data_IF_859717176593
#
_entry.id   IF_859717176593
#
_cell.length_a   1.000
_cell.length_b   1.000
_cell.length_c   1.000
_cell.angle_alpha   90.00
_cell.angle_beta   90.00
_cell.angle_gamma   90.00
#
_symmetry.space_group_name_H-M   'P 1'
#
loop_
_entity.id
_entity.type
_entity.pdbx_description
1 polymer ?
#
# COMPACT_ATOMS: atom_id res chain seq x y z
N UNK A 1 31.46 29.73 52.94
CA UNK A 1 32.39 29.66 51.64
C UNK A 1 31.63 28.87 50.68
N UNK A 2 30.44 29.48 50.11
CA UNK A 2 29.95 28.63 49.32
C UNK A 2 29.70 29.67 47.90
N UNK A 3 31.05 29.55 46.85
CA UNK A 3 31.06 30.07 45.41
C UNK A 3 29.80 29.72 44.69
N UNK A 4 29.10 30.87 44.08
CA UNK A 4 28.08 30.78 42.80
C UNK A 4 29.06 31.10 41.85
N UNK A 5 28.80 30.01 40.84
CA UNK A 5 29.20 30.17 39.67
C UNK A 5 28.76 30.33 38.29
N UNK A 6 29.07 31.47 37.62
CA UNK A 6 27.96 31.89 36.66
C UNK A 6 28.44 31.28 35.76
N UNK A 7 27.26 30.79 35.29
CA UNK A 7 27.62 30.24 33.39
C UNK A 7 27.53 30.95 32.74
N UNK A 8 28.45 31.75 32.17
CA UNK A 8 28.44 32.29 30.52
C UNK A 8 27.60 31.36 29.42
N UNK A 9 26.36 31.13 28.92
CA UNK A 9 26.46 31.01 27.85
C UNK A 9 26.99 31.47 26.71
N UNK A 10 27.78 30.53 26.07
CA UNK A 10 28.35 30.88 24.73
C UNK A 10 27.15 30.42 23.23
N UNK A 11 26.28 31.72 23.14
CA UNK A 11 25.57 31.50 21.88
C UNK A 11 26.39 31.07 20.71
N UNK A 12 26.62 29.96 20.01
CA UNK A 12 26.94 29.72 18.61
C UNK A 12 26.07 29.47 17.44
N UNK A 13 26.02 31.17 17.15
CA UNK A 13 24.89 31.33 16.03
C UNK A 13 25.48 30.09 14.93
N UNK A 14 24.79 28.88 14.32
CA UNK A 14 24.77 28.35 13.48
C UNK A 14 24.48 29.06 11.96
N UNK A 15 25.53 29.11 11.33
CA UNK A 15 25.76 29.48 10.07
C UNK A 15 24.08 28.63 9.51
N UNK A 16 22.97 29.36 8.48
CA UNK A 16 22.78 28.84 7.74
C UNK A 16 23.60 28.39 6.17
N UNK A 17 23.84 27.59 6.47
CA UNK A 17 24.11 27.12 4.61
C UNK A 17 23.14 26.62 3.66
N UNK A 18 22.71 28.02 3.20
CA UNK A 18 21.60 27.43 1.91
C UNK A 18 22.31 26.47 1.10
N UNK A 19 21.58 25.55 0.77
CA UNK A 19 21.39 24.35 0.19
C UNK A 19 21.75 24.72 -1.30
N UNK A 20 22.72 24.23 -1.45
CA UNK A 20 23.80 24.05 -3.00
C UNK A 20 22.57 22.69 -3.23
N UNK A 21 21.53 23.53 -4.37
CA UNK A 21 20.44 22.31 -5.51
C UNK A 21 22.29 20.81 -5.41
N UNK A 22 22.48 19.63 -5.67
CA UNK A 22 23.52 19.28 -5.99
C UNK A 22 22.80 19.17 -7.67
N UNK A 23 24.15 19.53 -8.67
CA UNK A 23 23.80 19.65 -9.97
C UNK A 23 23.53 17.97 -10.81
N UNK A 24 23.65 17.00 -10.16
CA UNK A 24 23.69 15.81 -10.01
C UNK A 24 22.49 15.11 -10.37
N UNK A 25 21.22 16.25 -9.72
CA UNK A 25 19.99 15.79 -9.18
C UNK A 25 19.01 16.74 -10.49
N UNK A 26 19.43 16.96 -11.56
CA UNK A 26 19.21 17.78 -12.53
C UNK A 26 17.46 17.22 -13.42
N UNK A 27 16.38 16.92 -12.76
CA UNK A 27 15.46 15.60 -13.44
C UNK A 27 15.38 16.14 -15.40
N UNK A 28 15.54 16.93 -15.91
CA UNK A 28 15.95 17.08 -17.44
C UNK A 28 16.36 16.22 -18.47
N UNK A 29 17.77 15.64 -17.25
CA UNK A 29 18.86 15.55 -17.98
C UNK A 29 18.83 13.64 -17.54
N UNK A 30 17.86 13.36 -17.14
CA UNK A 30 17.39 11.67 -17.13
C UNK A 30 17.40 11.14 -18.68
N UNK A 31 17.44 9.79 -18.42
CA UNK A 31 17.88 9.11 -19.60
C UNK A 31 17.49 7.87 -19.52
N UNK A 32 15.85 7.09 -19.89
CA UNK A 32 15.65 5.69 -20.20
C UNK A 32 17.52 4.67 -20.05
N UNK A 33 17.26 3.38 -19.36
CA UNK A 33 18.42 2.89 -19.20
C UNK A 33 17.73 2.19 -20.89
N UNK A 34 19.01 1.77 -22.02
CA UNK A 34 18.95 1.14 -23.12
C UNK A 34 18.69 -0.10 -22.69
N UNK A 35 19.28 -0.91 -21.84
CA UNK A 35 19.00 -2.11 -21.41
C UNK A 35 17.38 -2.62 -21.29
N UNK A 36 17.11 -1.62 -20.48
CA UNK A 36 15.16 -2.05 -20.14
C UNK A 36 15.73 -2.85 -18.50
N UNK A 37 16.92 -2.45 -17.78
CA UNK A 37 17.02 -2.71 -16.85
C UNK A 37 16.89 -1.68 -15.72
N UNK A 38 16.12 -1.42 -14.65
CA UNK A 38 15.79 -0.67 -13.56
C UNK A 38 16.18 -1.49 -12.13
N UNK A 39 17.09 -0.73 -11.36
CA UNK A 39 17.00 -0.45 -9.88
C UNK A 39 15.94 -0.23 -9.34
N UNK A 40 15.35 -1.45 -9.03
CA UNK A 40 13.29 -1.44 -8.25
C UNK A 40 14.19 -1.67 -6.50
N UNK A 41 14.76 -1.66 -6.08
CA UNK A 41 15.50 -1.95 -4.72
C UNK A 41 15.05 -0.77 -4.10
N UNK A 42 13.76 -0.73 -3.22
CA UNK A 42 13.93 0.27 -2.43
C UNK A 42 15.21 0.48 -1.22
N UNK A 43 15.52 1.96 -0.94
CA UNK A 43 16.55 2.31 -0.39
C UNK A 43 16.68 3.88 0.41
N UNK A 44 16.39 3.44 1.24
CA UNK A 44 15.66 4.52 3.14
C UNK A 44 17.38 5.31 2.89
N UNK A 45 17.50 6.83 2.49
CA UNK A 45 18.59 7.43 2.52
C UNK A 45 17.79 8.88 3.65
N UNK A 46 18.95 8.85 4.95
CA UNK A 46 18.59 9.78 5.60
C UNK A 46 19.06 11.41 5.36
N UNK A 47 19.54 11.31 4.51
CA UNK A 47 20.07 13.01 3.88
C UNK A 47 19.34 13.32 2.84
N UNK A 48 18.46 12.53 2.20
CA UNK A 48 17.07 12.55 1.05
C UNK A 48 15.97 12.51 1.19
N UNK A 49 14.98 13.22 0.41
CA UNK A 49 13.66 13.47 0.18
C UNK A 49 13.62 11.67 -0.44
N UNK A 50 12.72 10.82 1.10
CA UNK A 50 12.52 9.35 0.39
C UNK A 50 11.00 9.58 0.07
N UNK A 51 10.65 8.99 -0.82
CA UNK A 51 9.17 8.87 -1.49
C UNK A 51 8.54 7.91 -1.52
N UNK A 52 7.56 7.54 -0.67
CA UNK A 52 7.04 6.24 -1.10
C UNK A 52 5.70 6.14 -2.07
N UNK A 53 6.07 5.19 -2.99
CA UNK A 53 5.37 4.92 -3.91
C UNK A 53 4.22 3.74 -3.73
N UNK A 54 3.40 3.88 -3.61
CA UNK A 54 1.92 2.92 -2.81
C UNK A 54 0.93 2.51 -4.35
N UNK A 55 1.33 1.62 -4.83
CA UNK A 55 0.54 0.74 -5.40
C UNK A 55 -0.86 0.78 -4.99
N UNK A 56 -2.10 0.55 -5.74
CA UNK A 56 -3.24 0.64 -5.13
C UNK A 56 -4.41 0.59 -6.19
N UNK A 57 -5.32 0.01 -6.37
CA UNK A 57 -6.92 -0.21 -6.99
C UNK A 57 -7.75 0.16 -6.68
N UNK A 58 -8.65 1.33 -6.84
CA UNK A 58 -9.42 1.51 -5.77
C UNK A 58 -11.14 0.30 -6.84
N UNK A 59 -11.53 -0.19 -6.50
CA UNK A 59 -12.48 -1.27 -6.66
C UNK A 59 -13.82 -1.35 -6.31
N UNK A 60 -14.81 -0.50 -6.37
CA UNK A 60 -16.16 -0.12 -5.75
C UNK A 60 -17.02 -1.01 -5.51
N UNK A 61 -17.64 -2.03 -4.55
CA UNK A 61 -18.39 -2.78 -4.21
C UNK A 61 -19.89 -2.08 -4.26
N UNK A 62 -20.67 -1.57 -5.26
CA UNK A 62 -21.83 -1.20 -5.09
C UNK A 62 -22.79 -1.76 -5.17
N UNK A 63 -23.97 -2.84 -4.47
CA UNK A 63 -24.69 -3.04 -4.57
C UNK A 63 -26.01 -2.99 -5.38
N UNK A 64 -26.04 -1.80 -6.03
CA UNK A 64 -26.79 -1.59 -6.85
C UNK A 64 -26.83 -0.72 -8.07
N UNK A 65 -25.76 0.20 -8.01
CA UNK A 65 -24.99 0.64 -9.47
C UNK A 65 -23.78 1.18 -8.54
N UNK A 66 -22.79 0.36 -9.33
CA UNK A 66 -21.14 0.79 -9.11
C UNK A 66 -21.15 1.93 -10.46
N UNK A 67 -21.69 3.06 -10.28
CA UNK A 67 -21.65 4.12 -10.87
C UNK A 67 -22.18 4.11 -12.74
N UNK A 68 -22.23 2.82 -12.88
CA UNK A 68 -22.28 2.37 -14.36
C UNK A 68 -22.81 0.59 -14.21
N UNK A 69 -22.45 -0.12 -13.80
CA UNK A 69 -22.63 -1.46 -13.67
C UNK A 69 -22.83 -2.37 -12.48
N UNK A 70 -23.05 -3.69 -12.70
CA UNK A 70 -23.24 -4.68 -11.31
C UNK A 70 -22.04 -4.84 -10.78
N UNK A 71 -22.19 -5.86 -9.55
CA UNK A 71 -20.75 -6.19 -8.91
C UNK A 71 -20.31 -7.15 -9.62
N UNK A 72 -21.04 -8.20 -10.12
CA UNK A 72 -20.39 -9.44 -10.67
C UNK A 72 -20.03 -9.03 -12.13
N UNK A 73 -20.58 -7.82 -12.57
CA UNK A 73 -20.02 -7.93 -13.76
C UNK A 73 -18.77 -7.47 -13.65
N UNK A 74 -18.69 -6.24 -12.99
CA UNK A 74 -17.31 -5.44 -12.44
C UNK A 74 -16.55 -6.92 -12.03
N UNK A 75 -16.05 -7.50 -11.11
CA UNK A 75 -15.69 -8.83 -10.94
C UNK A 75 -15.31 -9.58 -12.17
N UNK A 76 -15.79 -9.85 -13.05
CA UNK A 76 -15.54 -10.90 -14.27
C UNK A 76 -15.08 -9.63 -15.19
N UNK A 77 -15.45 -8.42 -15.09
CA UNK A 77 -14.74 -7.79 -16.41
C UNK A 77 -13.53 -7.23 -15.98
N UNK A 78 -12.91 -6.08 -14.61
CA UNK A 78 -12.01 -5.81 -14.43
C UNK A 78 -11.47 -6.77 -13.21
N UNK A 79 -12.03 -6.37 -12.27
CA UNK A 79 -11.24 -7.02 -10.98
C UNK A 79 -10.39 -8.64 -10.78
N UNK A 80 -11.32 -9.20 -11.12
CA UNK A 80 -10.29 -10.87 -11.46
C UNK A 80 -9.16 -10.69 -12.42
N UNK A 81 -9.59 -10.12 -13.13
CA UNK A 81 -7.67 -9.27 -14.01
C UNK A 81 -6.67 -8.83 -13.70
N UNK A 82 -7.41 -7.67 -12.55
CA UNK A 82 -6.40 -6.86 -11.79
C UNK A 82 -5.76 -7.76 -10.49
N UNK A 83 -6.59 -8.70 -9.50
CA UNK A 83 -5.30 -9.60 -8.89
C UNK A 83 -5.06 -10.28 -9.47
N UNK A 84 -5.46 -10.71 -10.69
CA UNK A 84 -4.38 -11.96 -11.11
C UNK A 84 -3.42 -11.49 -12.03
N UNK A 85 -3.38 -10.36 -12.59
CA UNK A 85 -2.16 -9.66 -13.10
C UNK A 85 -1.51 -8.90 -12.15
N UNK A 86 -1.62 -8.62 -10.65
CA UNK A 86 -1.31 -8.02 -9.52
C UNK A 86 -0.31 -9.31 -9.39
N UNK A 87 -1.15 -10.21 -8.98
CA UNK A 87 -0.06 -11.80 -8.30
C UNK A 87 0.75 -12.08 -8.99
N UNK A 88 0.81 -11.95 -10.51
CA UNK A 88 1.97 -12.47 -11.81
C UNK A 88 3.19 -11.49 -11.78
N UNK A 89 2.65 -9.81 -11.40
CA UNK A 89 3.22 -8.62 -11.69
C UNK A 89 4.39 -8.83 -10.12
N UNK A 90 3.96 -9.09 -9.34
CA UNK A 90 4.78 -9.31 -7.96
C UNK A 90 5.43 -10.37 -7.78
N UNK A 91 4.96 -11.57 -8.60
CA UNK A 91 5.67 -12.63 -8.54
C UNK A 91 7.20 -12.48 -9.44
N UNK A 92 6.87 -11.87 -10.36
CA UNK A 92 8.21 -11.52 -11.56
C UNK A 92 8.80 -10.28 -11.37
N UNK A 93 8.56 -9.85 -10.61
CA UNK A 93 9.31 -8.92 -9.72
C UNK A 93 9.46 -8.78 -8.26
N UNK A 94 11.00 -8.81 -7.32
CA UNK A 94 10.47 -9.41 -5.80
C UNK A 94 10.62 -7.34 -5.40
N UNK A 95 10.74 -6.87 -5.80
CA UNK A 95 10.90 -5.23 -5.21
C UNK A 95 9.77 -4.73 -4.79
N UNK A 96 8.67 -5.02 -5.99
CA UNK A 96 6.99 -4.75 -6.03
C UNK A 96 6.18 -4.99 -4.80
N UNK A 97 5.64 -3.93 -4.50
CA UNK A 97 4.36 -3.78 -3.28
C UNK A 97 2.86 -3.39 -4.64
N UNK A 98 2.22 -4.27 -3.38
CA UNK A 98 0.57 -3.95 -3.78
C UNK A 98 0.17 -3.79 -2.83
N UNK A 99 -1.17 -2.68 -2.80
CA UNK A 99 -1.67 -2.42 -2.07
C UNK A 99 -3.65 -2.85 -2.29
N UNK A 100 -4.30 -3.60 -1.91
CA UNK A 100 -6.24 -3.80 -2.38
C UNK A 100 -6.41 -3.97 -0.66
N UNK A 101 -8.05 -3.42 -1.24
CA UNK A 101 -8.53 -2.79 0.02
C UNK A 101 -9.57 -3.26 0.17
N UNK A 102 -10.55 -3.82 -1.13
CA UNK A 102 -12.30 -4.19 -0.72
C UNK A 102 -11.77 -5.71 -0.57
N UNK A 103 -12.06 -6.38 0.71
CA UNK A 103 -12.26 -8.01 0.64
C UNK A 103 -13.82 -8.60 0.09
N UNK A 104 -14.85 -7.41 -0.39
CA UNK A 104 -15.95 -8.65 -0.98
C UNK A 104 -15.47 -9.02 -2.17
N UNK A 105 -14.04 -8.45 -2.97
CA UNK A 105 -13.50 -8.89 -4.18
C UNK A 105 -12.64 -9.77 -3.68
N UNK A 106 -11.98 -9.69 -3.44
CA UNK A 106 -10.81 -10.55 -2.99
C UNK A 106 -11.37 -11.89 -2.31
N UNK A 107 -12.06 -12.05 -0.94
CA UNK A 107 -12.85 -12.89 -0.69
C UNK A 107 -13.54 -14.25 -1.60
N UNK A 108 -14.49 -13.17 -2.87
CA UNK A 108 -14.80 -14.26 -4.16
C UNK A 108 -13.67 -14.58 -4.73
N UNK A 109 -12.70 -13.90 -5.17
CA UNK A 109 -11.37 -14.26 -6.17
C UNK A 109 -10.83 -15.37 -5.59
N UNK A 110 -10.54 -15.29 -4.07
CA UNK A 110 -9.85 -15.98 -2.93
C UNK A 110 -10.64 -17.60 -2.96
N UNK A 111 -12.03 -17.59 -3.19
CA UNK A 111 -12.83 -18.91 -3.12
C UNK A 111 -12.73 -19.42 -4.73
N UNK A 112 -12.38 -18.83 -5.67
CA UNK A 112 -12.22 -19.09 -7.08
C UNK A 112 -10.61 -20.10 -7.17
N UNK A 113 -9.47 -19.58 -6.18
CA UNK A 113 -8.38 -19.70 -6.45
C UNK A 113 -8.00 -21.32 -6.00
N UNK A 114 -7.40 -22.40 -7.20
CA UNK A 114 -6.59 -23.12 -6.96
C UNK A 114 -5.06 -22.83 -5.61
N UNK A 115 -4.51 -24.31 -5.17
CA UNK A 115 -3.96 -24.42 -3.85
C UNK A 115 -3.13 -23.78 -4.21
N UNK A 116 -2.23 -23.73 -5.72
CA UNK A 116 -1.07 -22.90 -5.66
C UNK A 116 -0.66 -21.33 -5.65
N UNK A 117 -1.61 -20.93 -6.44
CA UNK A 117 -2.41 -19.04 -6.19
C UNK A 117 -2.43 -19.20 -4.93
N UNK A 118 -3.24 -19.98 -4.02
CA UNK A 118 -3.54 -19.23 -2.77
C UNK A 118 -2.00 -19.58 -1.44
N UNK A 119 -1.28 -20.73 -2.16
CA UNK A 119 -0.18 -20.80 -1.62
C UNK A 119 0.81 -19.67 -1.84
N UNK A 120 1.02 -18.99 -2.98
CA UNK A 120 1.71 -17.66 -3.88
C UNK A 120 1.21 -16.82 -2.82
N UNK A 121 0.02 -16.21 -2.90
CA UNK A 121 -0.28 -15.27 -2.55
C UNK A 121 0.08 -15.19 -0.72
N UNK A 122 -0.43 -16.37 -0.23
CA UNK A 122 0.06 -16.37 1.12
C UNK A 122 1.53 -15.90 1.54
N UNK A 123 2.13 -16.15 0.59
CA UNK A 123 3.57 -16.01 0.48
C UNK A 123 3.70 -14.18 0.85
N UNK A 124 3.62 -13.84 -0.53
CA UNK A 124 3.62 -12.50 -0.87
C UNK A 124 2.99 -11.57 0.34
N UNK A 125 1.97 -11.80 0.88
CA UNK A 125 1.01 -11.37 2.38
C UNK A 125 1.96 -11.62 3.09
N UNK A 126 3.04 -12.78 3.70
CA UNK A 126 3.62 -13.18 4.73
C UNK A 126 4.86 -12.52 4.13
N UNK A 127 5.11 -12.06 2.91
CA UNK A 127 6.48 -11.48 2.93
C UNK A 127 6.28 -9.70 3.21
N UNK A 128 4.59 -9.28 3.18
CA UNK A 128 4.36 -7.94 3.13
C UNK A 128 4.75 -6.83 1.85
N UNK A 129 4.86 -7.72 0.66
CA UNK A 129 4.29 -7.55 -0.70
C UNK A 129 3.28 -7.00 -1.38
N UNK A 130 2.24 -8.05 -1.23
CA UNK A 130 0.68 -8.21 -1.14
C UNK A 130 0.31 -7.49 0.41
N UNK A 131 -0.40 -6.13 0.37
CA UNK A 131 -0.69 -5.42 1.42
C UNK A 131 -2.37 -5.80 1.60
N UNK A 132 -2.82 -6.56 2.52
CA UNK A 132 -3.70 -6.47 2.74
C UNK A 132 -4.67 -6.18 4.12
N UNK A 133 -3.69 -5.18 4.65
CA UNK A 133 -4.44 -4.64 5.96
C UNK A 133 -4.68 -3.95 6.03
N UNK A 134 -4.83 -2.80 5.03
CA UNK A 134 -5.64 -1.38 4.92
C UNK A 134 -6.92 -1.08 4.89
N UNK A 135 -7.86 -1.14 5.64
CA UNK A 135 -9.24 -0.97 6.33
C UNK A 135 -9.41 -2.73 6.01
N UNK A 136 -9.09 -3.89 5.26
CA UNK A 136 -9.35 -4.60 5.69
C UNK A 136 -11.22 -5.41 5.78
N UNK A 137 -11.70 -4.20 5.90
CA UNK A 137 -13.29 -4.17 5.86
C UNK A 137 -14.26 -4.80 4.24
N UNK A 138 -15.50 -5.44 4.51
CA UNK A 138 -15.89 -6.26 3.66
C UNK A 138 -15.92 -5.16 2.25
N UNK A 139 -16.18 -3.66 2.80
CA UNK A 139 -16.04 -2.66 1.50
C UNK A 139 -15.46 -1.51 2.35
N UNK A 140 -15.27 -0.21 1.35
CA UNK A 140 -14.65 1.08 1.98
C UNK A 140 -16.39 1.21 2.37
N UNK A 141 -17.02 1.58 3.20
CA UNK A 141 -18.11 2.34 3.57
C UNK A 141 -18.25 3.61 3.73
N UNK A 142 -19.24 4.22 3.52
CA UNK A 142 -19.68 5.69 3.55
C UNK A 142 -19.51 6.08 5.01
N UNK A 143 -19.10 7.12 5.31
CA UNK A 143 -19.06 7.75 6.73
C UNK A 143 -19.84 8.54 7.26
N UNK A 144 -21.27 9.15 6.38
CA UNK A 144 -21.99 10.13 7.00
C UNK A 144 -23.22 8.92 7.05
N UNK A 145 -23.71 8.16 6.15
CA UNK A 145 -25.41 7.13 5.73
C UNK A 145 -25.32 6.27 6.94
N UNK A 146 -24.00 5.38 6.99
CA UNK A 146 -24.50 4.23 7.77
C UNK A 146 -24.92 4.25 9.45
N UNK A 147 -25.23 3.52 10.16
CA UNK A 147 -24.99 2.96 11.39
C UNK A 147 -23.89 2.41 11.59
N UNK A 148 -23.71 2.79 12.37
CA UNK A 148 -22.04 2.36 13.33
C UNK A 148 -21.91 0.69 13.72
N UNK A 149 -23.06 0.13 14.03
CA UNK A 149 -23.28 -1.06 14.08
C UNK A 149 -22.83 -1.92 12.71
N UNK A 150 -23.93 -1.48 11.54
CA UNK A 150 -22.83 -1.73 10.02
C UNK A 150 -21.86 -1.81 9.32
N UNK A 151 -21.10 -0.68 9.97
CA UNK A 151 -19.70 -0.20 10.09
C UNK A 151 -18.85 -1.36 10.66
N UNK A 152 -19.35 -1.46 11.86
CA UNK A 152 -18.41 -2.87 12.48
C UNK A 152 -18.76 -4.13 12.21
N UNK A 153 -20.03 -4.38 12.01
CA UNK A 153 -20.29 -6.00 11.32
C UNK A 153 -19.52 -6.65 9.87
N UNK A 154 -19.63 -4.76 8.92
CA UNK A 154 -18.65 -4.93 7.62
C UNK A 154 -17.50 -5.22 7.99
N UNK A 155 -16.89 -4.78 9.09
CA UNK A 155 -15.42 -4.45 9.16
C UNK A 155 -14.67 -5.84 9.83
N UNK A 156 -15.97 -6.40 10.73
CA UNK A 156 -15.28 -7.74 11.40
C UNK A 156 -15.84 -8.89 10.21
N UNK A 157 -16.60 -9.32 9.64
CA UNK A 157 -16.77 -9.53 8.08
C UNK A 157 -15.16 -10.11 7.81
N UNK A 158 -15.29 -8.96 6.81
CA UNK A 158 -13.86 -8.98 6.13
C UNK A 158 -12.47 -9.30 6.63
N UNK A 159 -12.23 -8.85 7.90
CA UNK A 159 -11.52 -9.13 8.62
C UNK A 159 -11.01 -10.68 9.35
N UNK A 160 -12.65 -11.38 9.29
CA UNK A 160 -12.37 -12.72 9.35
C UNK A 160 -11.63 -13.24 8.82
N UNK A 161 -11.58 -13.68 7.62
CA UNK A 161 -11.25 -14.13 6.21
C UNK A 161 -9.66 -13.39 6.66
N UNK A 162 -9.01 -12.52 6.93
CA UNK A 162 -7.66 -11.92 7.13
C UNK A 162 -7.28 -12.99 8.18
N UNK A 163 -7.63 -12.80 9.29
CA UNK A 163 -7.15 -13.79 10.76
C UNK A 163 -7.13 -14.96 10.02
N UNK A 164 -8.51 -15.75 9.46
CA UNK A 164 -8.41 -17.15 9.32
C UNK A 164 -7.50 -17.89 8.48
N UNK A 165 -7.02 -17.22 7.09
CA UNK A 165 -6.75 -17.64 5.92
C UNK A 165 -4.68 -17.13 6.14
N UNK A 166 -4.74 -16.04 6.69
CA UNK A 166 -3.65 -15.05 6.15
C UNK A 166 -3.00 -14.74 8.14
N UNK A 167 -3.82 -15.05 9.34
CA UNK A 167 -3.22 -14.29 10.53
C UNK A 167 -2.97 -12.72 10.84
N UNK A 168 -3.71 -12.20 10.11
CA UNK A 168 -3.78 -10.90 10.02
C UNK A 168 -4.59 -10.26 10.57
N UNK A 169 -4.76 -8.69 11.15
CA UNK A 169 -6.14 -8.11 11.17
C UNK A 169 -5.73 -6.76 11.08
#
# INVERSE_FOLDING_TARGET
>A
MRAFAVLTAVATAAALAGGVGDAACDPSKWKLPVDGHYDTAAKIDPQKLNVHLIAHSHDDPCVSVCWLMNVDQYYMEKVQFILDTAVEELVRNPDRQFMFVEQSFFQRWWHEQGSEVQATVKQLVKEGRMDLTVNGGWCMHDEATPHYIAMVDQTAYGHKLLMEEFGIS
#
